data_IF_783717047654
#
_entry.id   IF_783717047654
#
_cell.length_a   1.000
_cell.length_b   1.000
_cell.length_c   1.000
_cell.angle_alpha   90.00
_cell.angle_beta   90.00
_cell.angle_gamma   90.00
#
_symmetry.space_group_name_H-M   'P 1'
#
loop_
_entity.id
_entity.type
_entity.pdbx_description
1 polymer ?
#
# COMPACT_ATOMS: atom_id res chain seq x y z
N UNK A 1 6.13 -17.26 -10.58
CA UNK A 1 5.19 -16.51 -10.98
C UNK A 1 4.41 -15.39 -10.50
N UNK A 2 4.08 -14.96 -11.13
CA UNK A 2 3.53 -13.45 -11.14
C UNK A 2 2.41 -13.66 -10.37
N UNK A 3 2.65 -12.24 -9.38
CA UNK A 3 1.36 -11.98 -8.57
C UNK A 3 -0.01 -11.53 -9.21
N UNK A 4 -0.74 -11.44 -8.13
CA UNK A 4 -2.72 -11.61 -8.86
C UNK A 4 -3.33 -10.98 -7.72
N UNK A 5 -4.16 -10.66 -8.38
CA UNK A 5 -5.40 -9.94 -7.71
C UNK A 5 -5.58 -10.66 -6.54
N UNK A 6 -5.62 -10.11 -5.16
CA UNK A 6 -5.69 -10.99 -3.80
C UNK A 6 -4.66 -11.88 -3.45
N UNK A 7 -3.76 -11.69 -3.93
CA UNK A 7 -2.11 -12.43 -3.91
C UNK A 7 -1.93 -11.61 -2.42
N UNK A 8 -1.08 -12.20 -1.74
CA UNK A 8 -0.76 -11.49 -0.64
C UNK A 8 0.45 -10.95 -0.69
N UNK A 9 0.50 -9.15 -0.25
CA UNK A 9 1.92 -9.11 -0.32
C UNK A 9 2.99 -9.97 0.78
N UNK A 10 4.09 -10.50 -0.17
CA UNK A 10 4.43 -10.97 0.75
C UNK A 10 5.72 -10.13 2.04
N UNK A 11 5.83 -10.60 3.32
CA UNK A 11 6.10 -11.64 3.78
C UNK A 11 4.41 -11.66 4.39
N UNK A 12 4.18 -12.81 4.92
CA UNK A 12 2.79 -13.11 6.03
C UNK A 12 2.82 -11.99 7.31
N UNK A 13 1.52 -11.97 7.54
CA UNK A 13 1.58 -11.11 9.05
C UNK A 13 2.22 -11.48 9.87
N UNK A 14 2.60 -10.90 11.14
CA UNK A 14 2.80 -11.57 12.48
C UNK A 14 1.32 -12.01 13.34
N UNK A 15 1.00 -13.04 13.54
CA UNK A 15 0.26 -13.68 14.45
C UNK A 15 -0.70 -12.79 15.18
N UNK A 16 -1.91 -12.48 14.85
CA UNK A 16 -2.94 -10.62 15.25
C UNK A 16 -2.40 -9.64 14.30
N UNK A 17 -1.59 -9.74 13.64
CA UNK A 17 -1.40 -8.71 12.78
C UNK A 17 -2.55 -8.31 11.16
N UNK A 18 -2.18 -7.09 10.61
CA UNK A 18 -2.83 -6.98 9.48
C UNK A 18 -2.39 -7.85 8.33
N UNK A 19 -3.19 -8.55 7.36
CA UNK A 19 -3.01 -9.23 6.50
C UNK A 19 -2.86 -8.03 5.28
N UNK A 20 -2.44 -8.55 4.54
CA UNK A 20 -1.92 -7.32 3.20
C UNK A 20 -2.29 -7.59 2.27
N UNK A 21 -2.65 -7.51 0.95
CA UNK A 21 -3.20 -7.93 -0.20
C UNK A 21 -3.19 -6.77 -1.25
N UNK A 22 -2.89 -7.51 -2.64
CA UNK A 22 -3.19 -6.64 -3.66
C UNK A 22 -4.84 -6.50 -3.74
N UNK A 23 -5.44 -4.77 -4.03
CA UNK A 23 -6.58 -4.76 -4.49
C UNK A 23 -6.93 -5.22 -5.59
N UNK A 24 -6.23 -5.14 -6.42
CA UNK A 24 -6.29 -5.07 -8.34
C UNK A 24 -5.00 -5.55 -9.19
N UNK A 25 -4.61 -6.56 -10.16
CA UNK A 25 -3.71 -6.98 -10.73
C UNK A 25 -2.92 -5.70 -11.09
N UNK A 26 -3.55 -4.49 -11.33
CA UNK A 26 -2.91 -3.36 -11.66
C UNK A 26 -1.86 -2.75 -10.64
N UNK A 27 -2.71 -3.16 -9.14
CA UNK A 27 -1.62 -2.59 -7.72
C UNK A 27 -0.76 -3.72 -7.70
N UNK A 28 -0.86 -5.00 -8.11
CA UNK A 28 0.27 -6.02 -8.08
C UNK A 28 1.33 -5.45 -8.88
N UNK A 29 1.25 -5.69 -9.97
CA UNK A 29 2.29 -4.61 -11.40
C UNK A 29 2.86 -3.57 -10.91
N UNK A 30 1.92 -2.63 -10.20
CA UNK A 30 3.27 -1.41 -9.65
C UNK A 30 3.51 -1.88 -8.80
N UNK A 31 3.28 -2.39 -7.85
CA UNK A 31 3.98 -2.64 -6.43
C UNK A 31 5.23 -3.84 -6.98
N UNK A 32 5.67 -4.48 -7.66
CA UNK A 32 6.60 -5.33 -8.23
C UNK A 32 7.59 -4.45 -9.26
N UNK A 33 6.76 -3.36 -9.73
CA UNK A 33 7.42 -2.33 -10.55
C UNK A 33 8.64 -1.22 -9.65
N UNK A 34 7.46 -0.90 -8.88
CA UNK A 34 8.48 0.26 -7.61
C UNK A 34 9.42 -1.07 -6.53
N UNK A 35 8.88 -1.83 -6.34
CA UNK A 35 9.76 -2.74 -5.52
C UNK A 35 11.15 -2.97 -5.89
N UNK A 36 10.98 -3.01 -7.76
CA UNK A 36 12.24 -3.17 -7.83
C UNK A 36 13.16 -2.66 -7.71
N UNK A 37 12.74 -1.20 -8.00
CA UNK A 37 13.61 0.03 -7.86
C UNK A 37 13.98 0.74 -6.57
N UNK A 38 13.08 -0.08 -5.52
CA UNK A 38 13.61 0.05 -4.30
C UNK A 38 13.26 -0.33 -2.82
N UNK A 39 13.68 -1.88 -3.27
CA UNK A 39 13.53 -2.78 -2.42
C UNK A 39 13.04 -3.24 -0.91
N UNK A 40 14.50 -2.10 -0.43
CA UNK A 40 14.42 -1.85 1.44
C UNK A 40 13.32 -0.87 1.61
N UNK A 41 13.21 0.09 1.15
CA UNK A 41 11.83 1.01 1.54
C UNK A 41 10.66 0.52 1.09
N UNK A 42 10.44 -0.17 0.28
CA UNK A 42 9.07 -0.92 0.05
C UNK A 42 8.78 -1.75 0.93
N UNK A 43 9.77 -2.43 1.81
CA UNK A 43 9.55 -3.55 2.45
C UNK A 43 9.48 -2.82 3.72
N UNK A 44 10.25 -1.61 4.21
CA UNK A 44 10.25 -1.06 5.45
C UNK A 44 8.56 -0.43 5.56
N UNK A 45 8.29 0.11 4.35
CA UNK A 45 7.04 0.89 4.43
C UNK A 45 5.66 -0.38 4.77
N UNK A 46 6.27 -1.75 4.01
CA UNK A 46 5.11 -3.01 4.30
C UNK A 46 4.94 -3.14 5.69
N UNK A 47 6.44 -3.19 6.40
CA UNK A 47 6.34 -3.60 7.73
C UNK A 47 5.67 -2.18 8.72
N UNK A 48 6.22 -1.41 8.53
CA UNK A 48 5.53 0.17 9.46
C UNK A 48 4.13 -0.43 9.31
N UNK A 49 3.21 -0.03 7.89
CA UNK A 49 1.85 -0.28 7.69
C UNK A 49 1.31 -1.46 8.18
N UNK A 50 1.80 -2.39 7.78
CA UNK A 50 0.96 -3.60 8.69
C UNK A 50 0.86 -3.85 10.41
N UNK A 51 1.91 -3.07 10.89
CA UNK A 51 2.19 -3.08 12.06
C UNK A 51 1.20 -1.81 12.68
N UNK A 52 0.98 -1.23 12.15
CA UNK A 52 -0.17 -0.14 12.47
C UNK A 52 -0.54 0.80 11.64
N UNK A 53 -1.28 0.45 10.85
CA UNK A 53 -2.10 0.69 9.28
C UNK A 53 -3.08 2.44 9.85
N UNK A 54 -3.12 2.76 10.55
CA UNK A 54 -4.32 3.84 11.13
C UNK A 54 -2.93 5.04 11.77
N UNK A 55 -1.26 4.79 11.90
CA UNK A 55 -0.51 5.22 12.10
C UNK A 55 -0.79 7.03 11.82
N UNK A 56 -1.30 8.11 12.32
CA UNK A 56 -0.72 9.59 11.93
C UNK A 56 0.52 10.07 12.07
N UNK A 57 1.14 10.25 10.52
CA UNK A 57 2.71 10.60 10.88
C UNK A 57 2.30 12.14 9.55
N UNK A 58 3.57 12.74 9.11
CA UNK A 58 3.86 13.65 7.88
C UNK A 58 3.72 12.52 6.64
N UNK A 59 4.19 11.26 6.77
CA UNK A 59 4.08 9.85 5.73
C UNK A 59 3.22 9.23 6.03
N UNK A 60 1.89 9.63 6.17
CA UNK A 60 0.86 8.17 6.59
C UNK A 60 0.06 8.73 7.21
N UNK A 61 -1.05 9.42 6.33
CA UNK A 61 -2.57 10.05 6.76
C UNK A 61 -3.39 9.62 5.61
N UNK A 62 -4.86 9.71 6.09
CA UNK A 62 -5.74 9.21 5.25
C UNK A 62 -5.78 10.44 4.04
N UNK A 63 -6.16 9.85 2.99
CA UNK A 63 -6.20 10.56 1.72
C UNK A 63 -7.84 11.50 1.95
N UNK A 64 -7.79 12.68 1.00
CA UNK A 64 -9.33 13.38 1.19
C UNK A 64 -10.03 13.65 -0.17
N UNK A 65 -10.82 14.05 0.17
CA UNK A 65 -11.55 14.41 -1.33
C UNK A 65 -12.13 13.36 -1.99
N UNK A 66 -12.29 13.64 -3.86
CA UNK A 66 -12.90 12.22 -4.02
C UNK A 66 -11.41 10.80 -4.00
N UNK A 67 -10.10 11.22 -3.32
CA UNK A 67 -9.22 9.94 -2.80
C UNK A 67 -9.59 9.19 -1.43
N UNK A 68 -10.53 10.33 -0.79
CA UNK A 68 -10.64 9.40 0.77
C UNK A 68 -11.13 7.98 0.45
N UNK A 69 -11.73 7.38 -0.01
CA UNK A 69 -12.12 6.37 -0.12
C UNK A 69 -11.77 5.81 -1.83
N UNK A 70 -11.78 4.09 -1.14
CA UNK A 70 -11.71 3.54 -2.87
C UNK A 70 -12.69 2.43 -2.57
N UNK A 71 -13.35 1.36 -3.71
CA UNK A 71 -14.16 0.37 -3.45
C UNK A 71 -12.99 -0.63 -3.86
N UNK A 72 -13.16 -1.37 -2.49
CA UNK A 72 -12.43 -3.29 -2.85
C UNK A 72 -13.47 -4.26 -2.65
N UNK A 73 -13.20 -4.98 -3.63
CA UNK A 73 -14.25 -6.35 -3.67
C UNK A 73 -15.87 -5.56 -3.59
N UNK A 74 -16.35 -4.64 -4.18
CA UNK A 74 -17.77 -3.70 -4.11
C UNK A 74 -17.73 -3.57 -2.58
N UNK A 75 -16.80 -2.92 -1.69
CA UNK A 75 -17.23 -2.26 -0.23
C UNK A 75 -16.29 -0.87 -0.45
N UNK A 76 -16.93 -0.12 0.16
CA UNK A 76 -16.17 1.21 -0.03
C UNK A 76 -15.93 1.39 1.49
N UNK A 77 -14.11 1.62 1.49
CA UNK A 77 -12.81 1.27 2.06
C UNK A 77 -12.24 2.65 2.79
N UNK A 78 -11.85 3.55 3.94
CA UNK A 78 -11.15 4.67 3.47
C UNK A 78 -9.49 4.07 3.32
N UNK A 79 -9.38 5.31 2.13
CA UNK A 79 -8.10 4.83 1.48
C UNK A 79 -6.94 5.87 2.55
N UNK A 80 -5.98 5.05 2.46
CA UNK A 80 -4.76 6.06 3.07
C UNK A 80 -3.32 6.49 2.16
N UNK A 81 -2.76 6.82 2.38
CA UNK A 81 -1.11 7.13 2.06
C UNK A 81 -0.38 6.81 2.97
N UNK A 82 1.06 6.16 2.19
CA UNK A 82 2.12 6.04 2.61
C UNK A 82 3.32 6.13 1.90
N UNK A 83 4.41 7.56 1.99
CA UNK A 83 5.24 7.82 1.62
C UNK A 83 6.55 7.01 1.93
N UNK A 84 7.22 6.32 0.92
CA UNK A 84 7.88 5.10 1.06
C UNK A 84 9.39 6.09 0.80
N UNK A 85 9.35 6.99 0.02
CA UNK A 85 10.34 7.88 -0.55
C UNK A 85 9.97 9.68 -0.89
N UNK A 86 10.84 9.99 -0.67
CA UNK A 86 10.64 11.60 -1.12
C UNK A 86 9.79 12.05 -2.17
N UNK A 87 9.35 11.04 -3.05
CA UNK A 87 8.41 11.00 -4.04
C UNK A 87 7.29 10.14 -4.51
N UNK A 88 7.74 8.82 -3.86
CA UNK A 88 7.33 7.46 -3.97
C UNK A 88 5.93 7.52 -2.62
N UNK A 89 4.86 6.49 -2.92
CA UNK A 89 4.09 6.68 -2.40
C UNK A 89 3.18 5.51 -2.87
N UNK A 90 2.88 4.77 -1.54
CA UNK A 90 1.43 3.38 -1.27
C UNK A 90 0.24 3.63 -1.18
N UNK A 91 -0.59 3.76 -1.57
CA UNK A 91 -1.76 3.84 -1.12
C UNK A 91 -2.74 2.73 -1.22
N UNK A 92 -3.33 2.53 -0.17
CA UNK A 92 -3.81 1.35 0.88
C UNK A 92 -5.52 1.45 0.79
N UNK A 93 -6.09 0.79 1.27
CA UNK A 93 -7.36 0.37 1.81
C UNK A 93 -7.42 -0.36 3.39
N UNK A 94 -8.50 0.56 4.08
CA UNK A 94 -8.08 -0.70 5.62
C UNK A 94 -9.58 -1.18 5.20
N UNK A 95 -9.70 -2.53 5.41
CA UNK A 95 -10.66 -3.14 6.17
C UNK A 95 -10.88 -3.70 7.18
N UNK A 96 -11.38 -3.22 8.43
CA UNK A 96 -11.25 -3.53 9.94
C UNK A 96 -11.67 -4.55 10.00
N UNK A 97 -12.98 -4.99 9.77
CA UNK A 97 -13.75 -6.01 10.05
C UNK A 97 -12.86 -7.36 9.79
N UNK A 98 -12.08 -7.60 8.68
CA UNK A 98 -10.79 -8.24 8.60
C UNK A 98 -9.37 -8.68 8.82
N UNK A 99 -9.21 -7.04 9.24
CA UNK A 99 -7.63 -7.05 9.29
C UNK A 99 -7.12 -6.65 8.19
N UNK A 100 -7.24 -6.55 7.72
CA UNK A 100 -6.41 -6.63 5.93
C UNK A 100 -6.67 -5.24 5.10
N UNK A 101 -5.46 -4.82 4.86
CA UNK A 101 -4.75 -4.01 4.12
C UNK A 101 -4.59 -4.27 2.86
N UNK A 102 -5.92 -3.30 1.97
CA UNK A 102 -5.60 -3.18 0.67
C UNK A 102 -4.57 -2.32 -0.36
N UNK A 103 -3.75 -2.60 -0.95
CA UNK A 103 -2.69 -1.98 -1.74
C UNK A 103 -3.73 -1.67 -2.60
N UNK A 104 -3.65 -0.53 -3.03
CA UNK A 104 -4.82 -0.10 -4.44
C UNK A 104 -3.75 0.63 -5.05
N UNK A 105 -2.92 1.18 -4.67
CA UNK A 105 -2.64 1.54 -6.24
C UNK A 105 -0.21 2.02 -5.81
N UNK A 106 0.52 1.81 -6.33
CA UNK A 106 1.79 2.22 -5.98
C UNK A 106 2.03 3.32 -7.04
N UNK A 107 2.36 4.96 -6.61
CA UNK A 107 2.88 5.51 -7.06
C UNK A 107 4.51 5.74 -6.55
N UNK A 108 5.64 5.58 -7.93
CA UNK A 108 7.13 6.15 -7.95
C UNK A 108 6.75 7.08 -7.81
N UNK A 109 7.85 7.74 -6.98
CA UNK A 109 8.44 9.04 -7.34
C UNK A 109 8.89 9.45 -8.48
N UNK A 110 8.80 10.25 -8.64
CA UNK A 110 9.43 11.15 -9.93
C UNK A 110 10.49 11.00 -9.54
N UNK A 111 11.61 10.36 -10.92
CA UNK A 111 12.74 10.56 -10.88
C UNK A 111 13.37 12.01 -10.41
N UNK A 112 13.99 12.52 -9.49
CA UNK A 112 14.39 13.75 -9.69
C UNK A 112 15.26 13.61 -10.81
N UNK A 113 15.12 14.86 -11.58
CA UNK A 113 15.67 14.93 -13.02
C UNK A 113 17.19 15.86 -12.46
N UNK A 114 17.95 15.22 -12.16
CA UNK A 114 19.16 15.40 -11.58
C UNK A 114 19.60 16.03 -13.02
N UNK A 115 19.32 17.49 -13.54
CA UNK A 115 20.20 18.18 -14.36
C UNK A 115 21.21 19.08 -13.55
#
# INVERSE_FOLDING_TARGET
MMPRRRDRVAPPPRKGGWDCRYASNAAANSWGQFGASVPNNIRSAWELITADPRNRSKRQHPLRGRFATATVNGIQLPQWQYEVTGGGRIWYCIDDDKKTIWVTAVHPGHPKATE
#
